data_IF_074374549645
#
_entry.id   IF_074374549645
#
_cell.length_a   1.000
_cell.length_b   1.000
_cell.length_c   1.000
_cell.angle_alpha   90.00
_cell.angle_beta   90.00
_cell.angle_gamma   90.00
#
_symmetry.space_group_name_H-M   'P 1'
#
loop_
_entity.id
_entity.type
_entity.pdbx_description
1 polymer ?
#
# COMPACT_ATOMS: atom_id res chain seq x y z
N UNK A 1 -2.76 -28.19 22.04
CA UNK A 1 -2.77 -29.45 21.34
C UNK A 1 -2.05 -28.78 20.10
N UNK A 2 -1.07 -30.46 19.42
CA UNK A 2 0.05 -30.55 19.02
C UNK A 2 -0.12 -29.76 17.74
N UNK A 3 0.85 -28.75 17.27
CA UNK A 3 0.74 -28.56 15.64
C UNK A 3 0.21 -29.07 14.94
N UNK A 4 -0.35 -29.19 14.09
CA UNK A 4 -0.37 -30.14 13.06
C UNK A 4 0.47 -29.61 12.07
N UNK A 5 1.40 -30.39 11.65
CA UNK A 5 2.27 -30.26 10.48
C UNK A 5 1.51 -29.13 9.54
N UNK A 6 1.59 -27.91 9.46
CA UNK A 6 1.30 -27.31 8.18
C UNK A 6 2.03 -27.94 7.20
N UNK A 7 1.33 -28.60 6.34
CA UNK A 7 2.18 -28.68 5.07
C UNK A 7 2.38 -27.25 4.26
N UNK A 8 4.16 -27.71 3.95
CA UNK A 8 4.68 -26.39 3.45
C UNK A 8 3.84 -25.97 2.64
N UNK A 9 3.83 -24.48 2.46
CA UNK A 9 3.05 -23.57 1.88
C UNK A 9 3.94 -23.28 0.85
N UNK A 10 3.23 -24.04 -0.40
CA UNK A 10 3.89 -23.87 -1.34
C UNK A 10 4.06 -22.64 -2.42
N UNK A 11 3.49 -21.61 -1.77
CA UNK A 11 2.87 -20.42 -2.18
C UNK A 11 3.82 -19.39 -1.22
N UNK A 12 4.41 -19.67 -0.15
CA UNK A 12 4.59 -18.77 1.11
C UNK A 12 6.03 -17.91 0.41
N UNK A 13 7.15 -17.71 -0.43
CA UNK A 13 8.05 -17.55 -0.81
C UNK A 13 7.76 -16.32 -1.67
N UNK A 14 6.28 -16.47 -2.97
CA UNK A 14 5.28 -15.53 -3.72
C UNK A 14 4.92 -14.59 -2.79
N UNK A 15 4.09 -15.22 -1.93
CA UNK A 15 3.45 -14.61 -0.90
C UNK A 15 4.21 -13.24 -0.34
N UNK A 16 5.37 -13.85 0.63
CA UNK A 16 6.47 -12.79 1.11
C UNK A 16 6.88 -11.89 0.44
N UNK A 17 7.50 -12.22 -0.93
CA UNK A 17 8.25 -11.67 -1.86
C UNK A 17 6.33 -10.22 -2.24
N UNK A 18 5.67 -10.71 -2.24
CA UNK A 18 4.70 -9.51 -2.97
C UNK A 18 4.17 -8.86 -1.82
N UNK A 19 4.37 -9.16 -0.33
CA UNK A 19 3.84 -8.21 0.54
C UNK A 19 5.46 -7.45 1.23
N UNK A 20 6.02 -7.80 0.67
CA UNK A 20 7.90 -6.90 0.99
C UNK A 20 8.29 -6.25 0.13
N UNK A 21 6.97 -6.30 -1.29
CA UNK A 21 7.25 -5.16 -2.28
C UNK A 21 8.23 -5.84 -3.23
N UNK A 22 8.84 -6.94 -2.91
CA UNK A 22 9.54 -7.81 -4.10
C UNK A 22 8.68 -8.13 -5.60
N UNK A 23 8.22 -7.05 -5.96
CA UNK A 23 7.01 -7.91 -6.96
C UNK A 23 8.00 -8.38 -8.46
N UNK A 24 9.17 -7.78 -8.52
CA UNK A 24 10.13 -8.78 -9.96
C UNK A 24 10.00 -10.15 -9.19
N UNK A 25 10.84 -10.44 -7.95
CA UNK A 25 11.04 -11.17 -7.99
C UNK A 25 9.15 -12.69 -7.60
N UNK A 26 8.15 -11.63 -7.19
CA UNK A 26 7.19 -12.48 -7.33
C UNK A 26 6.74 -12.76 -8.80
N UNK A 27 7.38 -12.25 -9.71
CA UNK A 27 6.87 -12.63 -11.03
C UNK A 27 7.84 -13.49 -11.54
N UNK A 28 8.93 -13.51 -10.83
CA UNK A 28 10.31 -14.58 -11.48
C UNK A 28 9.75 -16.13 -10.57
N UNK A 29 9.04 -15.94 -9.71
CA UNK A 29 9.20 -17.18 -9.04
C UNK A 29 7.87 -17.75 -9.58
N UNK A 30 6.79 -16.86 -9.91
CA UNK A 30 5.45 -17.68 -10.00
C UNK A 30 5.70 -18.23 -11.81
N UNK A 31 6.42 -17.19 -12.41
CA UNK A 31 6.58 -18.06 -13.95
C UNK A 31 7.39 -19.86 -14.44
N UNK A 32 8.38 -19.71 -13.26
CA UNK A 32 9.25 -20.86 -12.77
C UNK A 32 7.91 -22.04 -11.91
N UNK A 33 7.37 -21.57 -11.24
CA UNK A 33 7.15 -22.78 -9.84
C UNK A 33 5.78 -23.51 -10.64
N UNK A 34 5.84 -24.78 -10.79
CA UNK A 34 4.55 -25.81 -11.07
C UNK A 34 3.84 -26.04 -9.65
N UNK A 35 3.17 -25.35 -9.55
CA UNK A 35 2.29 -25.93 -8.67
C UNK A 35 0.92 -26.58 -9.50
N UNK A 36 0.21 -27.46 -8.61
CA UNK A 36 -1.49 -28.21 -8.42
C UNK A 36 -2.35 -27.17 -8.84
N UNK A 37 -3.49 -27.64 -9.59
CA UNK A 37 -4.13 -26.95 -10.58
C UNK A 37 -5.19 -26.21 -9.33
N UNK A 38 -5.18 -26.58 -8.37
CA UNK A 38 -6.01 -25.71 -7.11
C UNK A 38 -5.24 -24.29 -7.03
N UNK A 39 -3.94 -24.31 -6.61
CA UNK A 39 -3.23 -23.16 -6.70
C UNK A 39 -2.39 -22.64 -7.66
N UNK A 40 -2.65 -22.33 -8.97
CA UNK A 40 -2.35 -22.13 -10.30
C UNK A 40 -3.40 -20.92 -9.88
N UNK A 41 -4.39 -20.95 -9.93
CA UNK A 41 -5.53 -19.52 -9.60
C UNK A 41 -4.65 -18.48 -8.80
N UNK A 42 -4.03 -18.69 -7.61
CA UNK A 42 -3.99 -18.30 -6.33
C UNK A 42 -2.60 -17.35 -7.18
N UNK A 43 -1.14 -18.54 -7.11
CA UNK A 43 -0.60 -18.13 -7.88
C UNK A 43 -0.35 -16.78 -9.40
N UNK A 44 -1.22 -17.16 -10.46
CA UNK A 44 -1.66 -16.07 -10.89
C UNK A 44 -2.24 -15.37 -10.68
N UNK A 45 -2.87 -15.29 -9.08
CA UNK A 45 -3.53 -13.38 -8.66
C UNK A 45 -2.31 -13.45 -8.42
N UNK A 46 -1.19 -13.35 -7.51
CA UNK A 46 -0.16 -12.62 -7.00
C UNK A 46 1.10 -12.17 -8.01
N UNK A 47 0.91 -13.05 -9.40
CA UNK A 47 1.92 -12.52 -10.35
C UNK A 47 1.01 -11.30 -11.28
N UNK A 48 -0.35 -11.52 -10.98
CA UNK A 48 -0.86 -10.08 -12.13
C UNK A 48 -0.82 -9.01 -10.91
N UNK A 49 -1.00 -9.16 -9.74
CA UNK A 49 -1.40 -8.12 -8.61
C UNK A 49 0.45 -7.68 -8.53
N UNK A 50 1.45 -8.39 -8.75
CA UNK A 50 2.87 -7.78 -8.92
C UNK A 50 3.06 -7.00 -10.05
N UNK A 51 2.01 -7.40 -11.49
CA UNK A 51 2.37 -6.17 -12.52
C UNK A 51 1.67 -4.93 -12.16
N UNK A 52 0.79 -5.25 -11.56
CA UNK A 52 -0.43 -3.89 -11.20
C UNK A 52 0.31 -2.91 -9.80
N UNK A 53 0.94 -3.45 -9.55
CA UNK A 53 2.18 -2.34 -8.10
C UNK A 53 3.15 -2.07 -9.33
N UNK A 54 4.13 -2.56 -9.97
CA UNK A 54 4.65 -2.36 -11.08
C UNK A 54 4.07 -1.33 -12.62
N UNK A 55 3.06 -1.04 -12.28
CA UNK A 55 2.18 0.01 -13.15
C UNK A 55 2.15 -0.24 -14.25
N UNK A 56 2.38 -2.33 -14.32
CA UNK A 56 2.19 -2.91 -15.90
C UNK A 56 0.69 -3.13 -16.64
N UNK A 57 -0.53 -2.04 -16.13
CA UNK A 57 -1.67 -2.37 -16.34
C UNK A 57 -1.84 -3.26 -17.59
N UNK A 58 -1.64 -2.85 -18.82
CA UNK A 58 -1.61 -3.19 -20.40
C UNK A 58 -1.41 -5.06 -20.16
N UNK A 59 -0.43 -5.62 -19.25
CA UNK A 59 -0.10 -6.95 -19.42
C UNK A 59 -1.50 -7.41 -18.50
N UNK A 60 -1.86 -6.98 -17.41
CA UNK A 60 -2.70 -7.33 -17.01
C UNK A 60 -4.23 -7.44 -17.76
N UNK A 61 -4.24 -6.58 -18.71
CA UNK A 61 -5.43 -6.41 -19.44
C UNK A 61 -5.52 -7.49 -20.47
N UNK A 62 -4.42 -7.57 -21.05
CA UNK A 62 -4.34 -8.07 -22.44
C UNK A 62 -4.54 -9.46 -22.28
N UNK A 63 -3.61 -9.79 -21.16
CA UNK A 63 -3.73 -11.83 -20.07
C UNK A 63 -5.60 -11.88 -19.94
N UNK A 64 -5.94 -11.26 -19.36
CA UNK A 64 -6.98 -11.74 -18.49
C UNK A 64 -8.19 -11.18 -19.42
N UNK A 65 -8.96 -12.56 -19.48
CA UNK A 65 -10.08 -12.36 -20.45
C UNK A 65 -11.24 -11.45 -19.65
N UNK A 66 -12.21 -10.67 -20.34
CA UNK A 66 -13.48 -10.47 -19.23
C UNK A 66 -14.30 -11.78 -18.76
N UNK A 67 -13.99 -12.88 -19.87
CA UNK A 67 -14.95 -14.17 -19.96
C UNK A 67 -14.24 -14.56 -19.39
N UNK A 68 -13.34 -14.43 -18.32
CA UNK A 68 -12.92 -15.39 -17.81
C UNK A 68 -13.71 -16.18 -16.55
N UNK A 69 -13.85 -17.40 -16.80
CA UNK A 69 -14.35 -18.10 -15.71
C UNK A 69 -14.45 -18.38 -13.92
N UNK A 70 -12.74 -17.83 -14.13
CA UNK A 70 -12.48 -17.24 -12.15
C UNK A 70 -13.16 -16.36 -12.44
N UNK A 71 -13.65 -16.16 -11.50
CA UNK A 71 -13.94 -14.47 -10.42
C UNK A 71 -13.05 -13.87 -9.90
N UNK A 72 -12.37 -14.31 -9.81
CA UNK A 72 -10.64 -13.79 -8.95
C UNK A 72 -10.08 -13.10 -9.68
N UNK A 73 -9.52 -13.52 -11.22
CA UNK A 73 -8.88 -13.09 -12.09
C UNK A 73 -9.65 -11.83 -13.14
N UNK A 74 -11.08 -11.91 -12.41
CA UNK A 74 -11.43 -10.90 -13.23
C UNK A 74 -11.69 -9.66 -12.49
N UNK A 75 -12.02 -9.83 -11.27
CA UNK A 75 -11.77 -8.86 -10.10
C UNK A 75 -10.17 -8.19 -10.38
N UNK A 76 -9.31 -8.83 -10.80
CA UNK A 76 -7.62 -8.08 -10.67
C UNK A 76 -7.69 -7.71 -11.84
N UNK A 77 -8.47 -7.83 -12.94
CA UNK A 77 -8.58 -7.51 -14.37
C UNK A 77 -9.63 -6.05 -14.16
N UNK A 78 -10.50 -5.90 -13.10
CA UNK A 78 -11.23 -4.68 -12.89
C UNK A 78 -10.71 -3.90 -11.85
N UNK A 79 -9.36 -3.93 -11.34
CA UNK A 79 -8.49 -3.20 -10.27
C UNK A 79 -7.35 -2.90 -11.82
N UNK A 80 -6.91 -3.60 -12.51
CA UNK A 80 -6.02 -3.08 -13.72
C UNK A 80 -7.07 -1.89 -14.29
N UNK A 81 -7.99 -1.68 -14.93
CA UNK A 81 -8.46 -0.80 -15.20
C UNK A 81 -9.55 0.26 -14.84
N UNK A 82 -9.35 0.01 -13.13
CA UNK A 82 -9.77 1.11 -12.69
C UNK A 82 -8.53 1.74 -12.35
N UNK A 83 -7.02 1.60 -12.34
CA UNK A 83 -6.20 2.10 -12.12
C UNK A 83 -5.65 2.70 -13.59
N UNK A 84 -5.78 2.22 -14.25
CA UNK A 84 -5.19 2.71 -16.18
C UNK A 84 -6.27 3.66 -16.11
N UNK A 85 -7.66 3.78 -16.16
CA UNK A 85 -8.67 4.71 -16.53
C UNK A 85 -8.93 5.11 -15.73
N UNK A 86 -8.70 6.64 -15.34
CA UNK A 86 -9.15 7.54 -14.30
C UNK A 86 -10.69 8.07 -14.63
N UNK A 87 -11.20 8.22 -15.46
CA UNK A 87 -12.56 8.61 -16.17
C UNK A 87 -13.52 7.19 -16.01
N UNK A 88 -13.29 6.26 -15.98
CA UNK A 88 -14.30 4.84 -15.92
C UNK A 88 -14.31 4.82 -14.16
N UNK A 89 -13.47 5.42 -13.07
CA UNK A 89 -13.67 4.83 -11.71
C UNK A 89 -14.77 4.86 -11.18
N UNK A 90 -15.85 5.62 -11.38
CA UNK A 90 -17.01 6.21 -10.87
C UNK A 90 -17.55 5.48 -11.35
N UNK A 91 -18.06 4.64 -13.00
CA UNK A 91 -18.67 4.02 -13.39
C UNK A 91 -18.14 2.21 -12.74
N UNK A 92 -16.99 1.85 -12.98
CA UNK A 92 -16.84 0.88 -12.15
C UNK A 92 -17.50 0.83 -10.62
N UNK A 93 -17.20 1.75 -9.93
CA UNK A 93 -17.40 1.76 -8.49
C UNK A 93 -18.82 1.77 -8.45
N UNK A 94 -19.95 2.60 -9.41
CA UNK A 94 -21.28 1.98 -9.25
C UNK A 94 -22.11 0.65 -9.85
N UNK A 95 -21.51 0.21 -10.90
CA UNK A 95 -21.43 -1.27 -11.12
C UNK A 95 -20.95 -2.33 -10.18
N UNK A 96 -19.99 -2.18 -8.83
CA UNK A 96 -19.55 -2.95 -7.79
C UNK A 96 -20.36 -2.86 -7.12
N UNK A 97 -21.35 -1.20 -6.43
CA UNK A 97 -22.15 -0.83 -5.49
C UNK A 97 -23.23 -1.79 -6.11
N UNK A 98 -23.71 -2.23 -7.64
CA UNK A 98 -25.27 -3.03 -7.73
C UNK A 98 -25.13 -4.26 -7.40
N UNK A 99 -23.24 -4.70 -7.97
CA UNK A 99 -22.65 -6.32 -7.70
C UNK A 99 -22.66 -6.61 -5.85
N UNK A 100 -22.51 -5.43 -5.19
CA UNK A 100 -22.44 -5.78 -3.95
C UNK A 100 -23.75 -6.07 -3.30
N UNK A 101 -24.90 -6.00 -3.64
CA UNK A 101 -26.33 -5.97 -3.33
C UNK A 101 -26.33 -7.46 -3.82
N UNK A 102 -25.56 -8.06 -4.21
CA UNK A 102 -25.80 -9.56 -4.39
C UNK A 102 -24.34 -10.41 -3.32
N UNK A 103 -24.66 -11.86 -2.88
CA UNK A 103 -24.12 -12.37 -1.84
C UNK A 103 -22.93 -12.88 -2.39
N UNK A 104 -21.58 -12.02 -2.39
CA UNK A 104 -20.63 -12.63 -2.68
C UNK A 104 -19.32 -13.25 -1.40
N UNK A 105 -19.57 -14.28 -2.00
CA UNK A 105 -19.00 -14.76 -0.95
C UNK A 105 -17.36 -15.37 -0.74
N UNK A 106 -16.41 -14.93 -2.19
CA UNK A 106 -15.08 -14.86 -2.42
C UNK A 106 -14.02 -13.74 -1.80
N UNK A 107 -13.43 -14.43 -0.12
CA UNK A 107 -12.76 -13.27 0.45
C UNK A 107 -11.79 -12.37 -0.42
N UNK A 108 -11.30 -13.21 -1.70
CA UNK A 108 -10.21 -12.50 -2.53
C UNK A 108 -11.36 -11.43 -3.74
N UNK A 109 -12.29 -11.50 -3.87
CA UNK A 109 -13.21 -10.85 -4.87
C UNK A 109 -13.45 -9.96 -3.81
N UNK A 110 -13.63 -9.85 -2.40
CA UNK A 110 -13.98 -9.06 -1.27
C UNK A 110 -12.83 -7.80 -1.25
N UNK A 111 -11.69 -8.60 -0.84
CA UNK A 111 -10.71 -8.18 -0.91
C UNK A 111 -10.44 -7.10 -1.75
N UNK A 112 -9.97 -7.52 -2.95
CA UNK A 112 -10.38 -6.57 -4.32
C UNK A 112 -11.12 -5.22 -4.68
N UNK A 113 -12.43 -5.75 -3.91
CA UNK A 113 -13.27 -4.87 -4.16
C UNK A 113 -13.19 -4.03 -3.43
N UNK A 114 -12.60 -4.07 -2.13
CA UNK A 114 -12.48 -3.21 -0.89
C UNK A 114 -11.53 -2.31 -1.24
N UNK A 115 -10.44 -2.91 -1.43
CA UNK A 115 -8.87 -2.04 -2.58
C UNK A 115 -9.65 -0.49 -3.51
N UNK A 116 -10.88 -0.66 -4.17
CA UNK A 116 -10.98 -0.18 -5.01
C UNK A 116 -11.51 1.00 -4.21
N UNK A 117 -12.18 0.62 -3.14
CA UNK A 117 -13.17 1.76 -2.52
C UNK A 117 -12.14 2.51 -1.59
N UNK A 118 -10.89 1.53 -1.31
CA UNK A 118 -9.77 2.34 -0.87
C UNK A 118 -8.98 3.45 -1.17
N UNK A 119 -8.89 3.07 -2.41
CA UNK A 119 -8.07 3.89 -3.19
C UNK A 119 -8.75 5.07 -3.59
N UNK A 120 -10.54 5.13 -3.41
CA UNK A 120 -11.43 6.25 -3.77
C UNK A 120 -11.42 7.02 -2.54
N UNK A 121 -10.99 6.83 -2.02
CA UNK A 121 -10.83 7.19 -0.49
C UNK A 121 -12.00 7.02 1.00
N UNK A 122 -12.91 6.11 0.26
CA UNK A 122 -13.87 5.84 0.48
C UNK A 122 -13.91 4.63 2.21
N UNK A 123 -13.04 4.53 3.12
CA UNK A 123 -13.00 4.10 4.22
C UNK A 123 -14.35 3.29 4.79
N UNK A 124 -14.87 4.29 4.48
CA UNK A 124 -16.29 2.80 5.57
C UNK A 124 -16.84 2.20 5.08
N UNK A 125 -17.24 2.51 3.58
CA UNK A 125 -17.42 1.69 2.21
C UNK A 125 -16.57 -0.01 2.23
N UNK A 126 -14.64 0.57 2.10
CA UNK A 126 -14.09 -0.75 2.39
C UNK A 126 -14.46 -1.44 3.68
N UNK A 127 -14.38 -1.10 5.22
CA UNK A 127 -15.10 -1.67 6.14
C UNK A 127 -16.10 -2.28 6.27
N UNK A 128 -17.30 -1.57 5.49
CA UNK A 128 -18.24 -2.66 5.65
C UNK A 128 -18.25 -3.73 4.01
N UNK A 129 -17.33 -3.65 3.41
CA UNK A 129 -16.91 -5.23 2.26
C UNK A 129 -16.22 -5.89 3.14
N UNK A 130 -15.11 -5.35 3.89
CA UNK A 130 -14.31 -5.96 4.61
C UNK A 130 -15.07 -6.94 5.84
N UNK A 131 -16.16 -6.56 6.60
CA UNK A 131 -16.70 -6.82 7.59
C UNK A 131 -16.55 -8.76 7.42
N UNK A 132 -17.17 -9.24 6.75
CA UNK A 132 -17.68 -10.73 6.46
C UNK A 132 -16.37 -11.52 5.99
N UNK A 133 -15.33 -10.91 5.50
CA UNK A 133 -13.80 -11.72 5.37
C UNK A 133 -12.87 -12.33 6.08
N UNK A 134 -12.76 -13.72 6.08
CA UNK A 134 -11.70 -13.99 7.04
C UNK A 134 -10.30 -14.19 6.66
N UNK A 135 -10.51 -13.82 6.17
CA UNK A 135 -8.52 -13.58 5.52
C UNK A 135 -7.95 -12.60 6.04
N UNK A 136 -6.12 -13.19 6.08
CA UNK A 136 -5.47 -12.42 6.77
C UNK A 136 -5.01 -11.09 6.48
N UNK A 137 -5.11 -10.99 4.53
CA UNK A 137 -5.18 -10.07 3.62
C UNK A 137 -6.06 -8.98 3.96
N UNK A 138 -7.29 -9.06 4.24
CA UNK A 138 -8.78 -8.53 5.16
C UNK A 138 -8.57 -7.79 5.93
N UNK A 139 -8.08 -8.53 7.15
CA UNK A 139 -7.51 -7.82 8.34
C UNK A 139 -6.70 -6.86 8.02
N UNK A 140 -5.53 -7.10 7.55
CA UNK A 140 -4.58 -6.09 7.07
C UNK A 140 -5.17 -4.76 6.69
N UNK A 141 -5.90 -4.92 5.73
CA UNK A 141 -6.06 -3.78 4.70
C UNK A 141 -7.24 -3.00 5.49
N UNK A 142 -8.15 -3.95 6.60
CA UNK A 142 -8.78 -3.19 7.38
C UNK A 142 -8.29 -2.43 8.58
N UNK A 143 -6.87 -2.92 8.89
CA UNK A 143 -6.18 -2.03 9.84
C UNK A 143 -5.66 -0.84 8.95
N UNK A 144 -5.12 -1.04 7.38
CA UNK A 144 -4.72 0.33 6.78
C UNK A 144 -6.18 1.30 7.39
N UNK A 145 -6.99 0.69 6.55
CA UNK A 145 -7.90 1.58 6.77
C UNK A 145 -8.71 2.13 8.01
N UNK A 146 -8.42 1.70 8.96
CA UNK A 146 -8.89 2.20 10.74
C UNK A 146 -7.83 3.23 10.88
N UNK A 147 -6.19 3.01 10.61
CA UNK A 147 -5.45 3.91 10.62
C UNK A 147 -6.13 5.20 9.84
N UNK A 148 -5.92 4.96 8.55
CA UNK A 148 -6.76 6.37 8.05
C UNK A 148 -7.76 6.55 8.25
N UNK A 149 -8.59 6.45 9.08
CA UNK A 149 -9.63 7.17 9.88
C UNK A 149 -9.21 7.53 11.41
N UNK A 150 -7.81 7.46 11.59
CA UNK A 150 -7.65 8.14 12.88
C UNK A 150 -8.43 7.32 13.87
N UNK A 151 -8.61 6.03 13.80
CA UNK A 151 -8.93 5.01 15.14
C UNK A 151 -8.35 3.68 14.89
N UNK A 152 -7.07 4.29 16.41
CA UNK A 152 -6.07 3.38 16.49
C UNK A 152 -6.52 2.58 17.81
N UNK A 153 -7.85 2.55 18.15
CA UNK A 153 -8.36 1.68 19.06
C UNK A 153 -9.00 0.95 18.36
N UNK A 154 -9.69 1.26 17.10
CA UNK A 154 -9.96 -0.05 16.70
C UNK A 154 -9.16 -0.72 15.89
N UNK A 155 -7.89 -0.55 15.53
CA UNK A 155 -6.80 -0.91 14.60
C UNK A 155 -5.99 -1.86 15.28
N UNK A 156 -6.01 -1.62 16.91
CA UNK A 156 -4.94 -2.65 17.68
C UNK A 156 -6.10 -3.79 17.90
N UNK A 157 -7.52 -3.56 18.12
CA UNK A 157 -8.64 -4.75 17.97
C UNK A 157 -8.45 -5.34 16.94
N UNK A 158 -8.19 -5.00 15.39
CA UNK A 158 -8.08 -6.23 14.74
C UNK A 158 -6.59 -6.73 14.29
N UNK A 159 -5.53 -6.08 15.05
CA UNK A 159 -4.73 -6.59 15.15
C UNK A 159 -4.40 -7.99 15.74
N UNK A 160 -5.00 -7.69 17.00
CA UNK A 160 -5.15 -8.86 18.15
C UNK A 160 -5.94 -10.02 17.50
N UNK A 161 -6.82 -9.59 16.51
CA UNK A 161 -7.63 -11.06 15.95
C UNK A 161 -6.44 -11.55 14.83
N UNK A 162 -5.50 -10.48 14.02
CA UNK A 162 -4.67 -11.14 13.00
C UNK A 162 -3.76 -11.52 13.57
N UNK A 163 -2.83 -11.23 14.81
CA UNK A 163 -2.42 -12.48 15.65
C UNK A 163 -2.66 -13.67 16.75
N UNK A 164 -3.82 -13.73 16.80
CA UNK A 164 -4.88 -14.82 17.07
C UNK A 164 -4.56 -15.98 15.94
N UNK A 165 -4.47 -15.62 14.88
CA UNK A 165 -4.84 -15.84 13.48
C UNK A 165 -3.59 -16.27 13.13
N UNK A 166 -2.59 -16.02 12.90
CA UNK A 166 -1.31 -16.29 12.56
C UNK A 166 0.15 -15.00 13.09
N UNK A 167 0.51 -15.01 14.06
CA UNK A 167 1.57 -14.25 14.58
C UNK A 167 2.93 -14.29 13.75
N UNK A 168 3.39 -14.97 13.24
CA UNK A 168 4.38 -15.19 12.85
C UNK A 168 4.12 -14.69 11.10
N UNK A 169 2.92 -14.60 10.59
CA UNK A 169 2.94 -14.34 8.95
C UNK A 169 3.86 -12.97 9.02
N UNK A 170 4.58 -12.60 7.63
CA UNK A 170 4.79 -11.60 7.40
C UNK A 170 3.95 -10.14 7.08
N UNK A 171 2.71 -10.49 7.14
CA UNK A 171 1.62 -9.73 7.08
C UNK A 171 1.18 -9.15 8.67
N UNK A 172 1.11 -9.88 9.28
CA UNK A 172 0.60 -9.70 10.26
C UNK A 172 2.23 -8.93 11.45
N UNK A 173 3.15 -8.82 11.12
CA UNK A 173 4.69 -8.48 11.24
C UNK A 173 4.61 -7.07 11.09
N UNK A 174 4.21 -7.12 9.61
CA UNK A 174 4.31 -5.58 8.98
C UNK A 174 2.56 -4.43 9.15
N UNK A 175 1.17 -5.49 10.19
CA UNK A 175 0.22 -5.13 10.72
C UNK A 175 0.87 -4.05 11.86
N UNK A 176 1.33 -4.97 12.65
CA UNK A 176 2.16 -4.48 13.68
C UNK A 176 3.03 -3.58 13.54
N UNK A 177 3.77 -3.22 12.86
CA UNK A 177 4.80 -2.32 12.60
C UNK A 177 3.54 -0.82 11.98
N UNK A 178 2.81 -0.88 11.09
CA UNK A 178 1.83 0.05 10.79
C UNK A 178 1.30 1.03 12.59
N UNK A 179 0.77 0.00 12.96
CA UNK A 179 -0.12 0.22 13.96
C UNK A 179 0.97 1.13 15.55
N UNK A 180 2.02 0.35 15.52
CA UNK A 180 3.15 0.99 16.29
C UNK A 180 3.84 2.40 15.66
N UNK A 181 3.78 2.22 14.38
CA UNK A 181 3.83 3.92 13.72
C UNK A 181 3.09 4.46 14.61
N UNK A 182 1.49 4.16 13.96
CA UNK A 182 0.34 5.36 14.74
C UNK A 182 0.83 5.46 16.04
N UNK A 183 0.96 4.20 17.25
CA UNK A 183 0.71 4.82 18.35
C UNK A 183 2.41 5.84 18.61
N UNK A 184 3.37 5.53 18.10
CA UNK A 184 4.40 6.60 18.32
C UNK A 184 5.40 6.42 19.83
N UNK A 185 6.21 7.30 19.97
CA UNK A 185 7.07 7.04 21.34
C UNK A 185 8.14 5.88 21.56
N UNK A 186 7.71 5.13 22.69
CA UNK A 186 8.23 3.65 22.25
C UNK A 186 8.74 2.29 21.52
N UNK A 187 7.43 2.49 21.41
CA UNK A 187 6.50 1.49 19.85
C UNK A 187 7.35 2.10 18.35
N UNK A 188 7.93 3.33 18.43
CA UNK A 188 8.58 3.33 17.35
C UNK A 188 9.65 2.45 16.73
N UNK A 189 10.89 2.19 18.05
CA UNK A 189 11.60 1.13 18.30
C UNK A 189 11.28 -0.23 17.59
N UNK A 190 10.06 -0.92 18.20
CA UNK A 190 9.45 -1.82 17.77
C UNK A 190 9.12 -2.39 16.74
N UNK A 191 8.26 -1.05 15.60
CA UNK A 191 8.06 -0.96 14.27
C UNK A 191 9.28 -1.29 13.33
N UNK A 192 10.69 -0.32 14.14
CA UNK A 192 11.90 -0.44 13.30
C UNK A 192 12.56 -1.63 12.71
N UNK A 193 12.77 -2.68 14.37
CA UNK A 193 13.13 -3.57 14.38
C UNK A 193 12.25 -4.33 13.58
N UNK A 194 10.85 -4.20 13.64
CA UNK A 194 10.23 -5.48 12.39
C UNK A 194 10.86 -5.23 11.16
N UNK A 195 10.74 -3.78 10.90
CA UNK A 195 11.24 -3.54 9.45
C UNK A 195 12.58 -4.27 8.68
N UNK A 196 13.19 -4.04 9.93
CA UNK A 196 14.72 -4.70 9.84
C UNK A 196 14.88 -6.07 9.80
N UNK A 197 14.19 -6.92 10.24
CA UNK A 197 14.23 -8.30 11.11
C UNK A 197 13.78 -8.85 9.36
N UNK A 198 12.70 -8.36 8.81
CA UNK A 198 12.11 -8.28 7.27
C UNK A 198 13.21 -7.83 6.28
N UNK A 199 14.14 -6.32 6.32
CA UNK A 199 14.61 -6.57 5.27
C UNK A 199 16.12 -7.61 5.79
N UNK A 200 16.21 -7.94 6.47
CA UNK A 200 17.55 -8.96 6.64
C UNK A 200 17.38 -9.96 6.03
N UNK A 201 15.90 -11.03 6.59
CA UNK A 201 15.34 -12.24 6.26
C UNK A 201 15.31 -12.38 4.52
N UNK A 202 14.62 -11.40 4.24
CA UNK A 202 14.15 -11.09 2.95
C UNK A 202 14.92 -10.24 2.29
N UNK A 203 14.47 -9.47 0.82
CA UNK A 203 15.25 -8.94 -0.14
C UNK A 203 15.02 -7.53 0.70
N UNK A 204 16.15 -6.49 0.62
CA UNK A 204 15.95 -5.28 1.38
C UNK A 204 15.02 -4.54 -0.40
N UNK A 205 14.11 -4.17 0.31
CA UNK A 205 12.98 -3.11 -0.84
C UNK A 205 13.27 -2.02 -0.33
N UNK A 206 12.66 -1.11 -1.48
CA UNK A 206 12.63 0.55 -1.18
C UNK A 206 10.93 0.68 0.04
N UNK A 207 10.22 -0.27 -0.21
CA UNK A 207 9.69 -0.32 0.16
C UNK A 207 9.52 -0.38 2.66
N UNK A 208 10.27 -1.64 2.57
CA UNK A 208 11.27 -1.80 3.68
C UNK A 208 12.14 -0.74 4.33
N UNK A 209 12.74 -0.57 3.54
CA UNK A 209 13.46 1.23 3.86
C UNK A 209 13.19 2.06 4.02
N UNK A 210 11.51 2.57 3.29
CA UNK A 210 11.17 3.49 3.55
C UNK A 210 10.18 3.46 4.79
N UNK A 211 9.98 2.24 5.27
CA UNK A 211 9.66 1.94 6.65
C UNK A 211 10.25 1.82 7.51
N UNK A 212 11.32 1.94 7.76
CA UNK A 212 12.51 1.99 8.46
C UNK A 212 12.93 3.83 8.60
N UNK A 213 13.05 3.87 8.03
CA UNK A 213 13.01 5.97 7.24
C UNK A 213 11.90 6.45 8.37
N UNK A 214 11.02 6.09 8.25
CA UNK A 214 9.39 6.93 8.82
C UNK A 214 10.30 6.98 9.95
N UNK A 215 10.59 5.42 10.60
CA UNK A 215 10.59 5.49 11.79
C UNK A 215 11.33 6.11 12.69
N UNK A 216 12.84 6.48 11.94
CA UNK A 216 14.01 6.97 12.09
C UNK A 216 13.98 8.14 12.31
N UNK A 217 12.61 9.00 11.37
CA UNK A 217 12.34 10.61 11.54
C UNK A 217 11.47 11.02 12.31
N UNK A 218 10.47 10.05 12.86
CA UNK A 218 9.48 9.59 13.84
C UNK A 218 10.14 10.12 15.39
N UNK A 219 11.64 9.51 15.59
CA UNK A 219 12.12 9.00 16.55
C UNK A 219 13.44 10.55 16.65
N UNK A 220 13.49 10.78 15.61
CA UNK A 220 14.11 12.63 15.75
C UNK A 220 15.63 11.97 15.00
N UNK A 221 15.93 10.53 14.77
CA UNK A 221 17.37 10.26 13.97
C UNK A 221 17.39 10.50 12.69
N UNK A 222 17.49 11.70 12.35
CA UNK A 222 17.69 11.93 10.66
C UNK A 222 18.92 12.05 10.09
N UNK A 223 20.18 11.66 11.06
CA UNK A 223 21.31 10.84 9.73
C UNK A 223 20.96 9.55 9.35
N UNK A 224 20.40 8.63 10.34
CA UNK A 224 20.65 7.19 10.12
C UNK A 224 19.07 7.14 9.04
N UNK A 225 17.71 8.38 9.18
CA UNK A 225 17.03 7.93 8.30
C UNK A 225 17.44 8.57 6.99
N UNK A 226 18.55 9.43 6.36
CA UNK A 226 18.88 9.70 5.27
C UNK A 226 19.29 8.79 5.04
N UNK A 227 20.38 7.53 5.53
CA UNK A 227 21.24 6.90 4.61
C UNK A 227 20.58 5.42 4.27
N UNK A 228 19.36 5.34 5.04
CA UNK A 228 18.16 4.36 4.65
C UNK A 228 17.26 5.07 3.38
N UNK A 229 17.49 6.36 3.39
CA UNK A 229 16.51 7.06 2.11
C UNK A 229 17.67 7.03 0.69
N UNK A 230 18.26 7.33 1.14
CA UNK A 230 19.84 7.39 0.09
C UNK A 230 19.96 5.51 -0.56
N UNK A 231 19.76 4.83 0.20
CA UNK A 231 19.59 3.74 -0.38
C UNK A 231 18.52 3.10 -0.78
N UNK A 232 17.34 3.46 -0.38
CA UNK A 232 15.85 3.47 -1.19
C UNK A 232 16.10 4.09 -2.96
N UNK A 233 16.56 5.09 -2.99
CA UNK A 233 16.54 6.31 -4.01
C UNK A 233 17.54 5.71 -4.90
N UNK A 234 18.61 4.86 -4.38
CA UNK A 234 19.47 4.19 -5.30
C UNK A 234 18.90 3.06 -6.18
N UNK A 235 18.29 1.97 -5.40
CA UNK A 235 17.29 1.36 -5.43
C UNK A 235 16.11 1.65 -6.84
N UNK A 236 15.46 2.54 -6.17
CA UNK A 236 14.42 2.87 -7.21
C UNK A 236 14.41 4.06 -7.49
N UNK A 237 15.20 5.35 -8.07
CA UNK A 237 15.05 6.90 -8.36
C UNK A 237 13.46 6.98 -8.14
N UNK A 238 12.72 6.69 -8.48
CA UNK A 238 11.55 6.82 -9.11
C UNK A 238 10.40 6.69 -8.11
N UNK A 239 10.41 6.17 -6.99
CA UNK A 239 9.86 5.65 -5.83
C UNK A 239 8.95 6.63 -5.49
N UNK A 240 7.72 7.11 -5.23
CA UNK A 240 6.85 8.20 -4.59
C UNK A 240 7.57 8.46 -3.15
N UNK A 241 7.18 7.51 -2.47
CA UNK A 241 7.19 7.27 -0.94
C UNK A 241 8.54 7.89 -0.53
N UNK A 242 10.07 7.31 -1.33
CA UNK A 242 11.43 8.08 -0.97
C UNK A 242 11.51 9.27 -0.91
N UNK A 243 11.04 9.72 -2.36
CA UNK A 243 11.00 10.94 -2.90
C UNK A 243 9.86 12.34 -1.66
N UNK A 244 8.91 11.65 -1.34
CA UNK A 244 7.96 12.48 -0.83
C UNK A 244 9.32 12.38 1.08
N UNK A 245 9.77 11.29 1.45
CA UNK A 245 10.39 11.06 3.01
C UNK A 245 11.44 12.07 2.55
N UNK A 246 12.26 12.41 1.44
CA UNK A 246 13.54 13.09 1.55
C UNK A 246 13.27 14.27 1.09
N UNK A 247 11.69 15.11 0.99
CA UNK A 247 11.43 16.06 0.90
C UNK A 247 11.37 16.95 2.13
N UNK A 248 10.25 15.99 3.03
CA UNK A 248 10.32 15.88 4.63
C UNK A 248 11.97 16.03 5.78
N UNK A 249 12.30 15.76 5.28
CA UNK A 249 13.85 14.95 6.09
C UNK A 249 14.80 16.28 5.79
N UNK A 250 14.89 16.84 4.35
CA UNK A 250 15.35 17.65 3.58
C UNK A 250 14.97 19.25 4.19
N UNK A 251 13.82 19.60 4.82
CA UNK A 251 12.96 20.07 6.01
C UNK A 251 13.46 20.72 7.46
N UNK A 252 13.68 19.25 7.80
CA UNK A 252 13.84 19.03 9.26
C UNK A 252 15.24 19.32 9.67
N UNK A 253 16.17 18.74 8.45
CA UNK A 253 17.79 18.89 8.40
C UNK A 253 18.00 20.41 8.17
N UNK A 254 17.16 21.02 7.40
CA UNK A 254 17.49 22.55 7.42
C UNK A 254 18.53 22.89 6.28
N UNK A 255 18.36 21.72 5.57
CA UNK A 255 19.03 21.69 4.17
C UNK A 255 18.62 23.27 2.98
N UNK A 256 18.99 23.90 2.09
CA UNK A 256 18.89 24.23 1.09
C UNK A 256 17.59 24.30 0.57
N UNK A 257 16.81 25.06 0.30
CA UNK A 257 14.98 25.00 0.17
C UNK A 257 15.08 24.83 -1.74
N UNK A 258 16.69 24.69 -2.19
CA UNK A 258 16.79 23.81 -3.67
C UNK A 258 16.75 22.76 -3.70
N UNK A 259 17.21 22.22 -2.65
CA UNK A 259 16.79 20.33 -2.58
C UNK A 259 15.01 19.96 -2.32
N UNK A 260 14.85 20.49 -1.59
CA UNK A 260 13.51 19.98 -1.54
C UNK A 260 12.67 20.05 -2.71
N UNK A 261 12.89 21.62 -3.08
CA UNK A 261 11.97 22.01 -4.38
C UNK A 261 12.47 20.59 -5.33
N UNK A 262 14.14 20.45 -5.51
CA UNK A 262 14.13 19.56 -6.63
C UNK A 262 13.55 18.22 -6.59
N UNK A 263 13.31 17.58 -5.55
CA UNK A 263 12.38 16.36 -5.25
C UNK A 263 11.06 16.52 -5.47
N UNK A 264 10.19 17.39 -5.23
CA UNK A 264 8.99 17.93 -5.41
C UNK A 264 8.67 18.24 -7.08
N UNK A 265 9.50 18.86 -7.64
CA UNK A 265 10.02 19.03 -9.26
C UNK A 265 9.63 17.53 -9.54
N UNK A 266 10.77 16.35 -9.08
CA UNK A 266 10.62 15.27 -9.86
C UNK A 266 9.21 14.11 -9.27
N UNK A 267 8.71 14.35 -8.10
CA UNK A 267 7.55 13.58 -7.98
C UNK A 267 6.33 14.86 -9.01
N UNK A 268 6.46 15.88 -9.40
CA UNK A 268 5.61 16.00 -10.10
C UNK A 268 5.81 15.86 -11.44
N UNK A 269 6.94 15.48 -12.42
CA UNK A 269 7.40 14.74 -13.63
C UNK A 269 6.81 13.56 -13.60
N UNK A 270 6.92 12.63 -12.66
CA UNK A 270 6.92 11.15 -12.03
C UNK A 270 5.85 10.39 -12.07
N UNK A 271 5.36 11.83 -10.95
CA UNK A 271 3.71 11.05 -10.82
C UNK A 271 2.80 12.04 -10.17
N UNK A 272 2.45 12.73 -11.42
CA UNK A 272 1.48 13.90 -11.20
C UNK A 272 0.12 13.38 -11.00
N UNK A 273 -0.68 12.70 -10.83
CA UNK A 273 -1.73 12.01 -10.02
C UNK A 273 -1.54 11.72 -8.84
N UNK A 274 -0.85 12.16 -8.14
CA UNK A 274 -0.28 11.18 -6.56
C UNK A 274 -0.82 11.83 -5.96
N UNK A 275 -1.53 11.34 -4.64
CA UNK A 275 -2.11 12.39 -4.02
C UNK A 275 -1.75 13.29 -3.23
N UNK A 276 -0.34 13.41 -3.18
CA UNK A 276 0.43 14.20 -2.51
C UNK A 276 0.79 15.55 -3.18
N UNK A 277 0.68 15.20 -4.87
CA UNK A 277 1.02 16.62 -5.69
C UNK A 277 -0.17 17.02 -5.57
N UNK A 278 -1.59 16.69 -6.01
CA UNK A 278 -2.67 16.65 -5.90
C UNK A 278 -3.32 17.68 -4.56
N UNK A 279 -2.67 17.21 -3.05
CA UNK A 279 -3.09 18.21 -2.07
C UNK A 279 -2.03 19.57 -1.97
N UNK A 280 -0.52 19.35 -2.62
CA UNK A 280 0.03 20.96 -2.76
C UNK A 280 -0.38 21.28 -3.37
N UNK A 281 -1.58 21.29 -4.38
CA UNK A 281 -1.63 21.90 -5.65
C UNK A 281 -3.01 22.45 -4.91
N UNK A 282 -3.65 21.74 -4.55
CA UNK A 282 -4.99 22.22 -3.39
C UNK A 282 -4.53 23.31 -2.20
N UNK A 283 -3.53 22.99 -1.68
CA UNK A 283 -2.97 23.65 -0.62
C UNK A 283 -2.70 25.07 -0.92
N UNK A 284 -1.64 25.51 -2.43
CA UNK A 284 -1.31 26.48 -2.62
C UNK A 284 -2.85 27.38 -3.17
N UNK A 285 -3.58 26.74 -4.08
CA UNK A 285 -4.66 27.41 -4.07
C UNK A 285 -5.46 28.03 -3.15
N UNK A 286 -5.37 26.90 -1.95
CA UNK A 286 -6.23 27.66 -0.79
C UNK A 286 -5.27 28.96 0.01
N UNK A 287 -4.01 28.53 -0.28
CA UNK A 287 -3.23 29.78 -0.10
C UNK A 287 -3.26 30.74 -0.47
N UNK A 288 -3.47 31.06 -2.00
CA UNK A 288 -3.68 32.06 -2.86
C UNK A 288 -5.06 33.05 -2.41
N UNK A 289 -6.47 32.43 -2.37
CA UNK A 289 -7.33 32.60 -2.11
C UNK A 289 -7.72 33.04 -0.74
N UNK A 290 -6.86 32.91 0.08
CA UNK A 290 -6.50 33.95 1.56
C UNK A 290 -5.98 34.78 1.09
N UNK A 291 -4.58 34.73 0.52
CA UNK A 291 -3.87 36.05 0.40
C UNK A 291 -5.22 36.71 -0.67
N UNK A 292 -5.87 36.53 -1.19
CA UNK A 292 -6.88 37.62 -1.75
C UNK A 292 -8.12 38.17 -1.40
N UNK A 293 -8.41 37.35 -0.18
CA UNK A 293 -9.38 37.72 1.19
C UNK A 293 -8.35 38.50 1.69
N UNK A 294 -7.85 38.53 2.18
CA UNK A 294 -7.13 39.48 3.21
C UNK A 294 -6.08 40.73 2.61
N UNK A 295 -6.24 40.66 1.43
CA UNK A 295 -5.51 41.73 0.68
C UNK A 295 -6.12 43.04 1.09
N UNK A 296 -5.49 43.66 1.79
CA UNK A 296 -5.88 45.31 2.17
C UNK A 296 -6.94 45.80 0.73
N UNK A 297 -7.89 46.31 1.02
CA UNK A 297 -8.94 47.58 0.13
C UNK A 297 -8.41 48.77 0.19
N UNK A 298 -7.69 48.99 -0.72
CA UNK A 298 -6.84 49.70 -0.93
C UNK A 298 -8.38 51.03 -0.96
N UNK A 299 -8.76 51.67 -0.16
CA UNK A 299 -9.89 52.99 0.15
C UNK A 299 -9.15 54.21 -0.35
N UNK A 300 -9.60 53.67 -1.82
CA UNK A 300 -9.13 54.77 -2.55
C UNK A 300 -10.15 56.59 -2.33
#
# INVERSE_FOLDING_TARGET
>A
MPREDREPDELFEIRTNFYTGNYQQTINEATKLKVPQNLQVEKDLFMYRSYIAQKKYGVVLDEIRPSASQEELVAVRLLADFLANESKRDNILRDLDSKMGGNVKNSFCLLMTAYMYYLSENYETTLKVLHNADSLECCALTIQSLLKMDRLDLAKKELKRMTDMDEDSVLTQLSTAWVNIAIGSEKLQEAYYIFQELADKHTVTPLLLNGQAVCYIAQGKYEDAQTALQEALDRDSNDPQTLINLIVLSQLTAKPPEVSNRYISQMKDSHANHPFVRDLANKANELDRLVRNYQPSVSS
#
